data_IF_737221584993
#
_entry.id   IF_737221584993
#
_cell.length_a   1.000
_cell.length_b   1.000
_cell.length_c   1.000
_cell.angle_alpha   90.00
_cell.angle_beta   90.00
_cell.angle_gamma   90.00
#
_symmetry.space_group_name_H-M   'P 1'
#
loop_
_entity.id
_entity.type
_entity.pdbx_description
1 polymer ?
#
# COMPACT_ATOMS: atom_id res chain seq x y z
N UNK A 1 -9.25 10.51 2.23
CA UNK A 1 -7.93 10.71 1.27
C UNK A 1 -7.15 8.94 1.10
N UNK A 2 -7.52 8.05 0.04
CA UNK A 2 -7.00 6.76 0.53
C UNK A 2 -5.42 6.57 0.01
N UNK A 3 -4.72 6.27 1.28
CA UNK A 3 -3.54 5.48 0.90
C UNK A 3 -3.36 4.12 0.69
N UNK A 4 -2.89 4.08 -0.49
CA UNK A 4 -2.20 2.48 -1.30
C UNK A 4 -0.73 2.34 -0.91
N UNK A 5 -0.18 1.50 -0.12
CA UNK A 5 1.08 1.16 -0.16
C UNK A 5 0.94 -0.03 -0.16
N UNK A 6 2.32 -0.25 -1.59
CA UNK A 6 2.97 -1.46 -1.81
C UNK A 6 4.43 -2.05 -2.95
N UNK A 7 4.24 -2.49 -3.42
CA UNK A 7 5.83 -2.62 -4.35
C UNK A 7 5.40 -2.65 -5.67
N UNK A 8 5.68 -1.87 -6.32
CA UNK A 8 5.28 -1.33 -7.99
C UNK A 8 5.06 -2.61 -8.81
N UNK A 9 6.14 -3.39 -7.87
CA UNK A 9 6.53 -5.02 -9.19
C UNK A 9 5.70 -6.00 -8.64
N UNK A 10 4.58 -5.67 -7.78
CA UNK A 10 3.50 -6.95 -7.08
C UNK A 10 2.48 -6.62 -8.51
N UNK A 11 2.02 -7.31 -8.94
CA UNK A 11 0.89 -7.83 -9.77
C UNK A 11 -0.46 -7.72 -9.37
N UNK A 12 -0.70 -7.85 -7.90
CA UNK A 12 -1.44 -7.46 -6.80
C UNK A 12 -1.77 -6.13 -6.73
N UNK A 13 -0.63 -5.41 -6.85
CA UNK A 13 -1.01 -3.79 -6.56
C UNK A 13 -1.76 -3.57 -7.68
N UNK A 14 -0.88 -3.69 -9.11
CA UNK A 14 -1.40 -3.37 -10.28
C UNK A 14 -2.77 -3.59 -10.72
N UNK A 15 -3.16 -4.74 -10.25
CA UNK A 15 -4.46 -5.17 -9.90
C UNK A 15 -5.55 -4.01 -8.96
N UNK A 16 -4.40 -3.82 -8.23
CA UNK A 16 -5.88 -2.77 -7.05
C UNK A 16 -5.77 -1.20 -7.25
N UNK A 17 -4.72 -0.65 -8.01
CA UNK A 17 -4.37 0.29 -8.45
C UNK A 17 -5.62 0.67 -10.26
N UNK A 18 -5.99 -0.37 -10.36
CA UNK A 18 -7.07 -0.91 -12.12
C UNK A 18 -8.26 -0.85 -10.90
N UNK A 19 -8.27 -1.44 -9.83
CA UNK A 19 -9.63 -1.61 -9.51
C UNK A 19 -10.23 -0.51 -8.95
N UNK A 20 -9.34 0.60 -7.43
CA UNK A 20 -9.58 1.77 -7.22
C UNK A 20 -9.90 2.81 -8.64
N UNK A 21 -9.26 2.92 -9.41
CA UNK A 21 -9.43 3.81 -10.84
C UNK A 21 -10.83 3.53 -11.55
N UNK A 22 -10.98 2.32 -11.83
CA UNK A 22 -11.93 1.89 -12.01
C UNK A 22 -13.54 2.29 -11.40
N UNK A 23 -13.53 1.70 -9.89
CA UNK A 23 -14.44 2.39 -9.40
C UNK A 23 -14.39 4.09 -9.11
N UNK A 24 -13.67 4.60 -9.71
CA UNK A 24 -13.22 6.38 -9.37
C UNK A 24 -13.00 6.52 -8.20
N UNK A 25 -12.17 5.83 -7.62
CA UNK A 25 -11.56 6.37 -6.04
C UNK A 25 -10.50 6.77 -5.92
N UNK A 26 -10.68 7.98 -5.53
CA UNK A 26 -9.06 8.67 -5.31
C UNK A 26 -7.99 8.00 -4.47
N UNK A 27 -7.16 7.58 -4.60
CA UNK A 27 -6.08 6.97 -3.99
C UNK A 27 -4.76 7.53 -4.32
N UNK A 28 -3.81 7.46 -3.26
CA UNK A 28 -2.25 8.15 -3.38
C UNK A 28 -1.24 6.58 -3.00
N UNK A 29 -0.81 6.21 -4.24
CA UNK A 29 -0.09 5.01 -4.65
C UNK A 29 1.53 5.56 -3.70
N UNK A 30 1.01 4.53 -2.66
CA UNK A 30 3.04 4.80 -2.23
C UNK A 30 3.71 3.61 -2.27
N UNK A 31 5.03 3.87 -2.85
CA UNK A 31 5.99 2.88 -3.14
C UNK A 31 6.65 2.66 -1.72
N UNK A 32 6.64 1.07 -1.15
CA UNK A 32 7.67 1.16 0.18
C UNK A 32 8.86 1.19 -0.30
N UNK A 33 9.63 0.66 -1.44
CA UNK A 33 11.26 0.64 -1.86
C UNK A 33 11.63 1.80 -2.22
N UNK A 34 10.69 3.23 -2.99
CA UNK A 34 11.18 4.30 -3.03
C UNK A 34 10.80 5.11 -1.23
N UNK A 35 9.93 4.86 -1.13
CA UNK A 35 9.61 5.46 0.34
C UNK A 35 9.69 4.71 1.75
N UNK A 36 11.18 4.55 1.95
CA UNK A 36 11.03 3.50 3.37
C UNK A 36 10.82 3.99 4.10
N UNK A 37 9.70 3.54 4.80
CA UNK A 37 8.47 4.05 6.17
C UNK A 37 9.67 3.44 7.51
N UNK A 38 10.15 4.42 8.23
CA UNK A 38 10.39 4.20 9.56
C UNK A 38 9.84 3.07 10.26
N UNK A 39 10.89 2.15 10.85
CA UNK A 39 10.37 1.20 11.87
C UNK A 39 9.55 1.59 12.53
N UNK A 40 8.95 2.75 12.81
CA UNK A 40 7.86 3.01 14.09
C UNK A 40 6.52 2.75 13.27
N UNK A 41 6.66 3.24 11.93
CA UNK A 41 5.21 3.48 10.99
C UNK A 41 5.05 1.77 10.71
N UNK A 42 6.10 1.26 10.62
CA UNK A 42 6.46 0.30 9.78
C UNK A 42 5.34 -0.62 10.87
N UNK A 43 5.85 -0.83 12.22
CA UNK A 43 5.20 -1.61 13.44
C UNK A 43 3.94 -1.10 13.37
N UNK A 44 3.41 0.45 13.42
CA UNK A 44 2.18 0.42 13.41
C UNK A 44 1.13 0.07 12.15
N UNK A 45 1.58 -0.38 10.91
CA UNK A 45 1.39 -1.09 9.74
C UNK A 45 1.14 -2.84 10.13
N UNK A 46 1.89 -2.95 10.87
CA UNK A 46 1.91 -4.93 11.25
C UNK A 46 1.13 -4.90 13.19
N UNK A 47 0.98 -3.83 13.39
CA UNK A 47 0.23 -4.09 14.69
C UNK A 47 -1.03 -3.66 14.02
N UNK A 48 -1.51 -2.86 13.05
CA UNK A 48 -2.93 -2.58 12.49
C UNK A 48 -3.55 -3.71 11.38
N UNK A 49 -2.72 -4.66 10.92
CA UNK A 49 -3.22 -5.65 9.74
C UNK A 49 -2.43 -6.99 9.88
N UNK A 50 -1.85 -7.03 10.96
CA UNK A 50 -1.19 -8.58 11.01
C UNK A 50 0.06 -8.61 10.50
N UNK A 51 1.13 -9.13 11.00
CA UNK A 51 2.09 -9.82 10.37
C UNK A 51 2.16 -10.58 9.04
N UNK A 52 1.05 -11.46 9.45
CA UNK A 52 0.75 -12.32 8.56
C UNK A 52 0.24 -11.95 6.72
N UNK A 53 0.24 -10.64 7.06
CA UNK A 53 0.10 -10.02 5.89
C UNK A 53 0.39 -8.78 4.70
N UNK A 54 1.74 -8.32 5.68
CA UNK A 54 2.58 -7.27 5.48
C UNK A 54 3.77 -7.74 4.49
#
# INVERSE_FOLDING_TARGET
MIKMYGIKNCDTIKKAQKFLEVQGVEFEFIDFRQNPIDEQTLQSFVDALGWDKV
#
